data_IF_774496028074
#
_entry.id   IF_774496028074
#
_cell.length_a   1.000
_cell.length_b   1.000
_cell.length_c   1.000
_cell.angle_alpha   90.00
_cell.angle_beta   90.00
_cell.angle_gamma   90.00
#
_symmetry.space_group_name_H-M   'P 1'
#
loop_
_entity.id
_entity.type
_entity.pdbx_description
1 polymer ?
#
# COMPACT_ATOMS: atom_id res chain seq x y z
N UNK A 1 8.58 -14.37 -16.38
CA UNK A 1 7.54 -14.03 -15.63
C UNK A 1 6.75 -14.19 -14.40
N UNK A 2 7.06 -15.38 -13.80
CA UNK A 2 7.17 -15.75 -12.33
C UNK A 2 7.72 -15.03 -11.02
N UNK A 3 9.33 -14.84 -11.70
CA UNK A 3 10.10 -14.13 -10.82
C UNK A 3 9.72 -12.72 -10.56
N UNK A 4 9.29 -11.88 -12.36
CA UNK A 4 9.14 -10.45 -11.66
C UNK A 4 7.83 -10.39 -11.28
N UNK A 5 6.49 -11.32 -11.12
CA UNK A 5 5.63 -11.22 -10.15
C UNK A 5 5.53 -11.51 -8.99
N UNK A 6 6.74 -11.93 -8.49
CA UNK A 6 7.15 -12.46 -7.45
C UNK A 6 7.57 -11.16 -6.78
N UNK A 7 8.93 -10.21 -7.42
CA UNK A 7 9.19 -8.89 -7.37
C UNK A 7 8.74 -7.65 -7.23
N UNK A 8 7.56 -7.59 -7.69
CA UNK A 8 6.85 -6.82 -7.57
C UNK A 8 5.98 -6.95 -6.86
N UNK A 9 5.29 -8.48 -6.61
CA UNK A 9 4.29 -8.44 -5.33
C UNK A 9 5.70 -8.05 -4.13
N UNK A 10 6.71 -8.91 -3.38
CA UNK A 10 7.42 -8.29 -2.59
C UNK A 10 7.28 -6.74 -2.04
N UNK A 11 7.76 -6.25 -3.40
CA UNK A 11 8.00 -4.60 -3.64
C UNK A 11 6.99 -3.92 -2.86
N UNK A 12 5.49 -4.30 -3.54
CA UNK A 12 4.11 -4.05 -3.02
C UNK A 12 3.79 -3.89 -1.84
N UNK A 13 4.16 -5.34 -1.46
CA UNK A 13 4.22 -5.14 0.69
C UNK A 13 4.77 -4.67 1.43
N UNK A 14 6.23 -4.31 0.59
CA UNK A 14 7.10 -3.73 1.47
C UNK A 14 6.94 -1.99 1.32
N UNK A 15 6.19 -1.65 -0.17
CA UNK A 15 5.87 -0.19 0.09
C UNK A 15 4.13 -0.46 0.97
N UNK A 16 3.12 -1.13 0.98
CA UNK A 16 1.84 -0.55 1.58
C UNK A 16 2.34 -0.62 3.59
N UNK A 17 3.80 -1.36 3.75
CA UNK A 17 4.57 -1.23 5.55
C UNK A 17 5.32 0.04 5.61
N UNK A 18 5.67 0.21 4.34
CA UNK A 18 6.42 1.41 4.82
C UNK A 18 5.76 2.83 5.16
N UNK A 19 4.82 2.70 3.52
CA UNK A 19 3.65 4.01 3.68
C UNK A 19 2.48 4.02 4.35
N UNK A 20 2.10 2.74 4.94
CA UNK A 20 1.47 2.49 5.89
C UNK A 20 1.45 3.19 7.09
N UNK A 21 3.11 2.75 7.70
CA UNK A 21 3.28 3.39 8.97
C UNK A 21 3.90 4.63 8.63
N UNK A 22 3.98 5.39 7.11
CA UNK A 22 4.11 6.90 7.02
C UNK A 22 2.72 7.55 7.43
N UNK A 23 1.73 6.99 6.72
CA UNK A 23 0.61 7.55 6.84
C UNK A 23 -0.33 7.41 8.43
N UNK A 24 0.05 6.51 9.15
CA UNK A 24 -0.54 6.42 10.24
C UNK A 24 0.58 8.00 11.09
N UNK A 25 1.72 7.71 11.23
CA UNK A 25 2.41 8.86 11.76
C UNK A 25 2.30 10.22 11.15
N UNK A 26 1.75 10.60 10.08
CA UNK A 26 1.51 11.72 8.76
C UNK A 26 -0.19 11.98 9.79
N UNK A 27 -0.79 11.54 10.37
CA UNK A 27 -1.98 11.81 11.26
C UNK A 27 -2.04 12.92 12.55
N UNK A 28 -1.58 13.84 11.86
CA UNK A 28 -1.69 15.24 12.90
C UNK A 28 -2.99 15.51 13.34
N UNK A 29 -3.40 15.05 13.74
CA UNK A 29 -5.06 15.33 14.93
C UNK A 29 -4.70 17.37 15.11
N UNK A 30 -5.45 18.09 14.26
CA UNK A 30 -5.46 19.46 15.02
C UNK A 30 -6.43 19.69 15.09
N UNK A 31 -6.75 19.75 16.55
CA UNK A 31 -7.90 20.32 17.12
C UNK A 31 -7.80 21.61 16.98
N UNK A 32 -8.86 22.51 16.55
CA UNK A 32 -9.02 23.42 16.09
C UNK A 32 -10.60 24.26 16.73
N UNK A 33 -10.72 24.67 17.77
CA UNK A 33 -11.45 24.93 18.67
C UNK A 33 -12.75 24.15 19.28
N UNK A 34 -11.78 22.83 19.70
CA UNK A 34 -12.46 21.43 20.27
C UNK A 34 -13.14 20.90 19.55
N UNK A 35 -13.38 20.75 18.28
CA UNK A 35 -14.00 19.96 16.82
C UNK A 35 -12.58 19.92 16.59
N UNK A 36 -12.34 17.82 17.09
CA UNK A 36 -11.54 17.42 16.31
C UNK A 36 -11.42 17.25 14.43
N UNK A 37 -11.00 18.72 13.84
CA UNK A 37 -10.86 18.28 12.55
C UNK A 37 -9.72 17.75 12.58
N UNK A 38 -9.35 16.45 12.28
CA UNK A 38 -8.42 15.50 11.45
C UNK A 38 -8.50 16.01 10.12
N UNK A 39 -7.98 16.84 9.41
CA UNK A 39 -7.69 16.77 8.14
C UNK A 39 -6.69 15.77 8.17
N UNK A 40 -7.15 14.98 7.48
CA UNK A 40 -5.94 13.99 6.51
C UNK A 40 -5.17 14.28 6.03
N UNK A 41 -3.95 14.86 6.66
CA UNK A 41 -2.66 15.10 5.84
C UNK A 41 -1.61 13.90 5.25
N UNK A 42 -2.29 12.39 5.75
CA UNK A 42 -1.83 11.12 5.22
C UNK A 42 -2.18 11.36 3.97
N UNK A 43 -0.90 11.10 2.67
CA UNK A 43 -1.01 10.70 1.97
C UNK A 43 -1.23 9.34 1.54
N UNK A 44 -2.38 8.74 1.22
CA UNK A 44 -2.85 7.40 1.24
C UNK A 44 -2.59 6.83 -0.30
N UNK A 45 -2.21 7.86 -1.26
CA UNK A 45 -1.78 7.67 -2.88
C UNK A 45 -0.70 6.35 -2.99
N UNK A 46 0.42 6.08 -1.58
CA UNK A 46 1.56 5.84 -2.38
C UNK A 46 0.57 4.28 -1.53
N UNK A 47 0.11 4.49 -0.91
CA UNK A 47 -0.49 2.92 -0.36
C UNK A 47 -1.46 2.18 -1.22
N UNK A 48 -2.28 3.22 -1.80
CA UNK A 48 -3.14 2.35 -2.57
C UNK A 48 -1.96 2.09 -3.98
N UNK A 49 -1.66 2.41 -4.78
CA UNK A 49 -0.46 2.36 -5.26
C UNK A 49 0.50 0.93 -4.75
N UNK A 50 1.02 0.74 -4.01
CA UNK A 50 1.71 -0.48 -2.98
C UNK A 50 0.39 -1.40 -3.16
N UNK A 51 -0.28 -1.32 -2.33
CA UNK A 51 -1.72 -2.52 -3.38
C UNK A 51 -1.85 -2.96 -4.18
N UNK A 52 -2.05 -2.15 -5.36
CA UNK A 52 -2.13 -2.67 -6.49
C UNK A 52 -1.11 -3.27 -7.24
N UNK A 53 0.22 -2.94 -6.94
CA UNK A 53 1.33 -3.85 -7.00
C UNK A 53 1.20 -4.97 -6.75
N UNK A 54 0.79 -5.02 -5.38
CA UNK A 54 0.71 -6.88 -4.48
C UNK A 54 0.04 -7.54 -5.43
N UNK A 55 -1.10 -6.64 -6.14
CA UNK A 55 -2.42 -7.30 -6.59
C UNK A 55 -1.95 -7.91 -7.97
N UNK A 56 -1.23 -7.13 -8.73
CA UNK A 56 -0.42 -7.43 -9.93
C UNK A 56 0.44 -8.54 -9.74
N UNK A 57 1.20 -8.30 -8.93
CA UNK A 57 2.31 -8.78 -8.59
C UNK A 57 1.44 -10.40 -8.26
N UNK A 58 0.79 -10.47 -7.40
CA UNK A 58 0.39 -11.79 -7.12
C UNK A 58 -0.33 -12.43 -8.63
N UNK A 59 -1.52 -11.76 -8.97
CA UNK A 59 -2.09 -12.86 -9.91
C UNK A 59 -0.58 -12.65 -11.32
N UNK A 60 0.26 -12.26 -11.55
CA UNK A 60 1.17 -12.62 -12.83
C UNK A 60 2.03 -13.58 -11.95
N UNK A 61 2.36 -13.69 -10.24
CA UNK A 61 3.48 -14.61 -9.58
C UNK A 61 2.56 -16.01 -9.68
N UNK A 62 1.56 -15.64 -8.82
CA UNK A 62 0.36 -16.96 -8.38
C UNK A 62 -0.24 -17.89 -9.93
N UNK A 63 -1.21 -16.83 -10.59
CA UNK A 63 -1.94 -17.03 -11.75
C UNK A 63 -1.38 -18.06 -12.72
N UNK A 64 -0.23 -18.48 -12.91
CA UNK A 64 0.75 -19.29 -13.76
C UNK A 64 0.45 -20.50 -13.29
N UNK A 65 0.42 -20.86 -11.69
CA UNK A 65 -0.25 -22.14 -11.03
C UNK A 65 -1.80 -22.89 -11.62
N UNK A 66 -2.39 -22.02 -12.49
CA UNK A 66 -3.13 -22.90 -12.76
C UNK A 66 -3.82 -23.81 -13.98
N UNK A 67 -2.69 -23.98 -15.07
CA UNK A 67 -2.41 -25.23 -15.67
C UNK A 67 -1.66 -25.59 -15.65
N UNK A 68 -2.18 -27.27 -14.38
CA UNK A 68 -1.46 -27.91 -14.81
C UNK A 68 -2.37 -29.45 -13.98
#
# INVERSE_FOLDING_TARGET
MKIVGIILFIIGVVGMIVFGIQAINDSESISLFGLDITLSKANWTPIIISALFVLIGAVIGFAGKSKS
#
